data_IF_546229534344
#
_entry.id   IF_546229534344
#
_cell.length_a   1.000
_cell.length_b   1.000
_cell.length_c   1.000
_cell.angle_alpha   90.00
_cell.angle_beta   90.00
_cell.angle_gamma   90.00
#
_symmetry.space_group_name_H-M   'P 1'
#
loop_
_entity.id
_entity.type
_entity.pdbx_description
1 polymer ?
#
# COMPACT_ATOMS: atom_id res chain seq x y z
N UNK A 1 10.45 -7.68 -1.78
CA UNK A 1 11.65 -6.18 -1.57
C UNK A 1 13.27 -6.37 -1.46
N UNK A 2 13.48 -5.36 -2.30
CA UNK A 2 15.05 -5.60 -2.62
C UNK A 2 15.93 -6.08 -1.37
N UNK A 3 14.99 -6.12 0.20
CA UNK A 3 16.21 -6.23 1.39
C UNK A 3 15.92 -7.54 1.67
N UNK A 4 15.65 -8.11 0.73
CA UNK A 4 15.29 -9.91 0.98
C UNK A 4 14.17 -10.08 2.32
N UNK A 5 13.71 -9.11 2.63
CA UNK A 5 12.63 -9.15 3.89
C UNK A 5 11.68 -9.98 3.24
N UNK A 6 11.49 -10.35 2.11
CA UNK A 6 10.20 -11.33 2.01
C UNK A 6 8.83 -10.22 1.89
N UNK A 7 8.75 -8.93 2.28
CA UNK A 7 8.07 -8.00 1.44
C UNK A 7 7.46 -7.72 0.41
N UNK A 8 6.15 -7.46 0.38
CA UNK A 8 5.96 -7.26 -1.07
C UNK A 8 5.35 -5.64 -1.79
N UNK A 9 5.80 -4.96 -2.57
CA UNK A 9 6.19 -3.55 -2.69
C UNK A 9 5.00 -3.42 -3.63
N UNK A 10 3.86 -2.90 -3.84
CA UNK A 10 2.91 -2.77 -4.72
C UNK A 10 2.75 -1.13 -5.13
N UNK A 11 3.06 -0.58 -6.43
CA UNK A 11 2.81 0.52 -6.58
C UNK A 11 1.32 1.00 -7.72
N UNK A 12 0.76 1.64 -6.76
CA UNK A 12 -0.97 1.88 -7.35
C UNK A 12 -0.72 3.22 -8.36
N UNK A 13 -1.46 3.51 -9.08
CA UNK A 13 -1.84 4.88 -9.62
C UNK A 13 -3.29 5.16 -9.76
N UNK A 14 -3.89 6.49 -9.61
CA UNK A 14 -5.34 6.82 -9.88
C UNK A 14 -5.35 6.91 -11.04
N UNK A 15 -5.99 6.43 -11.99
CA UNK A 15 -5.77 6.80 -13.97
C UNK A 15 -7.39 7.57 -14.17
N UNK A 16 -8.14 7.88 -13.48
CA UNK A 16 -9.22 8.90 -14.20
C UNK A 16 -9.37 10.01 -13.29
N UNK A 17 -8.28 10.99 -12.87
CA UNK A 17 -8.57 12.21 -12.35
C UNK A 17 -9.30 12.60 -11.26
N UNK A 18 -9.77 11.71 -10.62
CA UNK A 18 -10.47 11.52 -9.33
C UNK A 18 -10.36 11.46 -7.89
N UNK A 19 -10.71 11.72 -7.20
CA UNK A 19 -10.83 10.57 -5.85
C UNK A 19 -11.75 9.44 -6.21
N UNK A 20 -10.58 8.24 -5.60
CA UNK A 20 -10.69 7.14 -5.98
C UNK A 20 -10.57 6.16 -4.30
N UNK A 21 -11.45 5.16 -4.01
CA UNK A 21 -10.98 4.13 -2.83
C UNK A 21 -11.23 2.89 -3.42
N UNK A 22 -10.54 2.16 -3.00
CA UNK A 22 -9.91 0.60 -2.83
C UNK A 22 -9.42 -0.03 -2.04
N UNK A 23 -9.64 -1.58 -1.40
CA UNK A 23 -9.31 -2.33 -1.09
C UNK A 23 -7.66 -3.30 -1.57
N UNK A 24 -7.10 -3.48 -1.22
CA UNK A 24 -5.65 -4.13 -1.32
C UNK A 24 -5.56 -5.19 -0.81
N UNK A 25 -5.85 -6.44 -1.51
CA UNK A 25 -6.32 -8.04 -0.53
C UNK A 25 -4.77 -8.80 -0.76
N UNK A 26 -4.09 -9.39 0.11
CA UNK A 26 -2.94 -10.38 -0.89
C UNK A 26 -3.30 -11.77 -0.30
N UNK A 27 -2.67 -12.71 -0.82
CA UNK A 27 -3.07 -13.70 -0.49
C UNK A 27 -2.76 -14.84 0.04
N UNK A 28 -1.71 -13.64 1.14
CA UNK A 28 -0.80 -14.39 2.69
C UNK A 28 -1.08 -13.58 3.74
N UNK A 29 -1.01 -13.71 4.56
CA UNK A 29 -1.18 -12.88 6.18
C UNK A 29 -0.35 -11.91 6.43
N UNK A 30 -0.82 -10.84 6.24
CA UNK A 30 -0.17 -9.16 6.32
C UNK A 30 0.27 -9.07 7.90
N UNK A 31 1.29 -8.31 8.16
CA UNK A 31 1.91 -8.17 9.60
C UNK A 31 1.75 -6.44 9.36
N UNK A 32 1.19 -5.90 8.43
CA UNK A 32 1.42 -4.83 8.39
C UNK A 32 1.51 -4.19 7.05
N UNK A 33 1.16 -3.03 6.79
CA UNK A 33 1.47 -2.00 5.47
C UNK A 33 1.83 -0.66 5.44
N UNK A 34 2.46 -0.07 4.78
CA UNK A 34 3.02 1.55 4.74
C UNK A 34 3.60 1.88 3.53
N UNK A 35 3.28 3.02 3.46
CA UNK A 35 3.14 3.31 2.51
C UNK A 35 5.07 4.08 2.56
N UNK A 36 5.38 4.24 1.45
CA UNK A 36 7.26 4.59 0.64
C UNK A 36 7.39 5.45 -0.44
N UNK A 37 8.48 5.46 -0.56
CA UNK A 37 8.57 6.90 -1.84
C UNK A 37 9.16 5.29 -2.80
N UNK A 38 9.63 6.04 -4.17
CA UNK A 38 10.13 5.39 -4.61
C UNK A 38 11.75 4.18 -4.75
N UNK A 39 12.34 5.15 -3.40
CA UNK A 39 13.32 3.74 -2.84
C UNK A 39 12.98 3.05 -1.63
N UNK A 40 11.44 2.30 -1.59
CA UNK A 40 10.90 1.62 -0.59
C UNK A 40 11.10 2.24 1.19
N UNK A 41 11.89 3.54 0.74
CA UNK A 41 11.77 4.08 2.49
C UNK A 41 10.75 4.85 2.77
N UNK A 42 10.27 4.91 4.12
CA UNK A 42 8.65 5.01 4.83
C UNK A 42 8.18 6.19 4.59
N UNK A 43 6.97 6.36 4.56
CA UNK A 43 6.99 7.75 4.62
C UNK A 43 5.83 7.85 5.26
N UNK A 44 5.45 9.15 6.15
CA UNK A 44 3.76 9.62 6.94
C UNK A 44 3.22 9.48 5.73
N UNK A 45 2.10 8.74 5.89
CA UNK A 45 0.90 8.15 4.85
C UNK A 45 -0.41 8.25 5.13
N UNK A 46 -0.90 9.33 4.23
CA UNK A 46 -2.39 9.24 4.56
C UNK A 46 -3.27 8.42 3.58
N UNK A 47 -3.06 7.68 2.72
CA UNK A 47 -3.69 6.95 1.23
C UNK A 47 -4.35 5.77 1.75
N UNK A 48 -3.45 5.19 2.59
CA UNK A 48 -3.19 3.52 3.44
C UNK A 48 -3.57 3.40 4.99
N UNK A 49 -4.37 3.01 5.05
CA UNK A 49 -4.84 2.58 6.59
C UNK A 49 -4.12 0.89 7.08
N UNK A 50 -4.21 0.80 8.22
CA UNK A 50 -3.09 -0.55 8.56
C UNK A 50 -4.35 -1.79 8.19
N UNK A 51 -3.78 -2.74 8.32
CA UNK A 51 -4.55 -3.87 7.26
C UNK A 51 -6.10 -3.84 8.98
N UNK A 52 -6.83 -4.14 8.05
CA UNK A 52 -8.36 -4.96 8.83
C UNK A 52 -8.30 -5.52 9.20
N UNK A 53 -9.01 -6.61 10.44
CA UNK A 53 -9.29 -7.95 10.71
C UNK A 53 -9.36 -8.84 9.56
N UNK A 54 -10.13 -8.76 8.43
CA UNK A 54 -10.42 -9.50 7.45
C UNK A 54 -8.70 -9.22 6.69
N UNK A 55 -7.60 -8.60 6.54
CA UNK A 55 -6.66 -8.36 6.04
C UNK A 55 -6.38 -7.52 4.90
N UNK A 56 -7.71 -7.36 4.64
CA UNK A 56 -8.03 -5.83 3.55
C UNK A 56 -7.09 -4.88 3.82
N UNK A 57 -6.14 -4.43 2.95
CA UNK A 57 -5.55 -2.62 3.40
C UNK A 57 -6.45 -2.14 2.14
N UNK A 58 -6.84 -0.83 3.51
CA UNK A 58 -7.91 0.15 2.75
C UNK A 58 -7.37 1.44 1.73
N UNK A 59 -7.29 1.58 1.06
CA UNK A 59 -6.88 2.98 0.11
C UNK A 59 -7.94 3.97 -0.11
N UNK A 60 -7.35 4.95 -0.01
CA UNK A 60 -7.99 6.38 -0.25
C UNK A 60 -7.52 7.23 -1.61
N UNK A 61 -7.21 6.95 -2.55
CA UNK A 61 -6.32 7.74 -3.63
C UNK A 61 -6.63 9.09 -4.27
N UNK A 62 -6.20 10.34 -4.10
CA UNK A 62 -6.12 11.51 -4.62
C UNK A 62 -6.46 11.66 -6.38
N UNK A 63 -6.46 12.61 -6.95
CA UNK A 63 -6.26 12.65 -8.59
C UNK A 63 -5.04 12.59 -8.93
N UNK A 64 -4.99 11.49 -9.71
CA UNK A 64 -3.70 11.16 -10.22
C UNK A 64 -2.22 10.82 -9.27
N UNK A 65 -2.59 10.56 -8.33
CA UNK A 65 -2.01 10.00 -7.05
C UNK A 65 -1.11 9.18 -7.51
N UNK A 66 0.21 8.85 -7.88
CA UNK A 66 0.97 7.25 -7.45
C UNK A 66 0.73 6.98 -6.18
N UNK A 67 0.93 5.51 -5.53
CA UNK A 67 1.57 5.51 -4.25
C UNK A 67 2.14 4.40 -4.17
N UNK A 68 3.20 4.00 -3.36
CA UNK A 68 3.99 2.96 -3.25
C UNK A 68 3.86 2.40 -1.84
N UNK A 69 3.07 1.78 -1.59
CA UNK A 69 2.58 0.47 -0.48
C UNK A 69 3.65 -0.60 -0.12
N UNK A 70 4.42 -0.74 0.70
CA UNK A 70 4.83 -2.34 1.46
C UNK A 70 4.10 -2.80 2.10
N UNK A 71 3.78 -3.99 1.73
CA UNK A 71 3.27 -5.11 2.29
C UNK A 71 4.12 -5.80 3.65
N UNK A 72 3.98 -5.61 4.37
CA UNK A 72 4.87 -6.46 5.53
C UNK A 72 4.32 -8.00 5.99
N UNK A 73 4.75 -9.25 5.30
CA UNK A 73 4.59 -10.34 5.55
C UNK A 73 4.66 -10.77 7.22
N UNK A 74 3.58 -11.64 7.45
CA UNK A 74 4.33 -12.13 9.06
C UNK A 74 4.61 -13.95 9.06
#
# INVERSE_FOLDING_TARGET
AEDRSGDVVVRLYESRGGRATAALRADFRLAGATETDLLERPLPGQAVSGPAPDGAVALTLRPFQIVTVRLHRA
#
